data_IF_459345575577
#
_entry.id   IF_459345575577
#
_cell.length_a   1.000
_cell.length_b   1.000
_cell.length_c   1.000
_cell.angle_alpha   90.00
_cell.angle_beta   90.00
_cell.angle_gamma   90.00
#
_symmetry.space_group_name_H-M   'P 1'
#
loop_
_entity.id
_entity.type
_entity.pdbx_description
1 polymer ?
#
# COMPACT_ATOMS: atom_id res chain seq x y z
N UNK A 1 10.88 -8.62 14.87
CA UNK A 1 8.92 -7.96 14.06
C UNK A 1 8.44 -8.87 13.04
N UNK A 2 7.14 -8.62 13.01
CA UNK A 2 6.76 -9.33 11.72
C UNK A 2 6.11 -8.06 10.73
N UNK A 3 6.83 -8.12 9.33
CA UNK A 3 6.42 -6.62 8.53
C UNK A 3 5.52 -6.93 7.64
N UNK A 4 4.16 -6.80 7.47
CA UNK A 4 3.65 -6.49 5.96
C UNK A 4 3.54 -5.33 5.51
N UNK A 5 4.50 -5.16 4.40
CA UNK A 5 4.11 -4.76 2.96
C UNK A 5 3.38 -4.50 2.30
N UNK A 6 2.29 -4.10 1.93
CA UNK A 6 1.41 -3.84 0.66
C UNK A 6 1.42 -2.93 -0.02
N UNK A 7 1.81 -3.48 -1.07
CA UNK A 7 1.98 -2.55 -2.69
C UNK A 7 0.73 -3.02 -3.54
N UNK A 8 0.25 -2.32 -4.38
CA UNK A 8 -0.82 -2.85 -5.05
C UNK A 8 0.07 -3.54 -6.12
N UNK A 9 1.05 -3.52 -7.02
CA UNK A 9 1.85 -3.70 -7.74
C UNK A 9 3.29 -4.03 -7.19
N UNK A 10 3.74 -4.61 -7.86
CA UNK A 10 5.33 -5.51 -7.48
C UNK A 10 5.78 -6.40 -8.08
N UNK A 11 7.27 -6.61 -8.16
CA UNK A 11 8.13 -7.44 -9.43
C UNK A 11 7.12 -9.06 -9.96
N UNK A 12 6.94 -8.71 -11.07
CA UNK A 12 7.87 -8.36 -12.01
C UNK A 12 7.03 -6.34 -12.90
N UNK A 13 6.17 -6.45 -12.34
CA UNK A 13 6.09 -4.53 -12.42
C UNK A 13 7.16 -4.11 -11.79
N UNK A 14 7.55 -3.18 -12.54
CA UNK A 14 8.90 -2.12 -12.24
C UNK A 14 8.50 -0.57 -12.31
N UNK A 15 8.33 0.26 -11.34
CA UNK A 15 8.02 1.03 -10.73
C UNK A 15 8.65 1.97 -9.85
N UNK A 16 8.31 3.41 -9.46
CA UNK A 16 8.98 3.99 -8.31
C UNK A 16 8.43 3.80 -6.89
N UNK A 17 7.23 3.48 -7.06
CA UNK A 17 6.76 2.57 -5.89
C UNK A 17 7.19 1.11 -5.23
N UNK A 18 7.26 0.51 -6.56
CA UNK A 18 7.77 -1.16 -6.13
C UNK A 18 9.32 -1.26 -5.58
N UNK A 19 10.39 -0.12 -6.66
CA UNK A 19 11.62 -0.12 -6.52
C UNK A 19 11.56 0.62 -4.90
N UNK A 20 10.51 1.56 -4.04
CA UNK A 20 11.19 1.71 -2.93
C UNK A 20 10.51 0.54 -1.88
N UNK A 21 9.18 -0.27 -2.83
CA UNK A 21 8.83 -0.93 -1.34
C UNK A 21 9.95 -2.00 -1.18
N UNK A 22 10.67 -2.68 -2.57
CA UNK A 22 11.79 -3.94 -2.47
C UNK A 22 13.14 -3.17 -1.92
N UNK A 23 13.37 -2.01 -1.95
CA UNK A 23 14.53 -1.62 -1.39
C UNK A 23 13.95 -1.31 0.48
N UNK A 24 12.79 -1.16 0.89
CA UNK A 24 12.25 -1.00 2.48
C UNK A 24 12.42 -2.62 2.81
N UNK A 25 11.87 -3.45 1.66
CA UNK A 25 11.61 -4.80 2.42
C UNK A 25 13.39 -5.82 2.46
N UNK A 26 14.01 -5.04 1.43
CA UNK A 26 15.29 -5.58 1.58
C UNK A 26 16.17 -5.23 3.46
N UNK A 27 16.09 -4.10 3.39
CA UNK A 27 16.59 -3.60 4.25
C UNK A 27 16.10 -3.96 6.00
N UNK A 28 14.67 -3.78 6.02
CA UNK A 28 13.84 -4.58 7.11
C UNK A 28 14.93 -5.85 7.14
N UNK A 29 14.55 -6.48 6.16
CA UNK A 29 15.06 -7.69 6.36
C UNK A 29 16.32 -8.11 7.06
N UNK A 30 17.22 -7.56 6.19
CA UNK A 30 18.40 -7.49 6.32
C UNK A 30 18.89 -7.04 8.28
N UNK A 31 17.46 -5.93 8.79
CA UNK A 31 18.13 -5.55 10.13
C UNK A 31 17.25 -6.73 11.16
N UNK A 32 16.73 -7.91 10.80
CA UNK A 32 16.16 -9.24 11.47
C UNK A 32 14.77 -9.07 11.79
N UNK A 33 14.24 -8.20 10.67
CA UNK A 33 12.30 -8.17 10.74
C UNK A 33 12.35 -9.94 9.73
N UNK A 34 11.17 -10.01 10.07
CA UNK A 34 10.53 -11.25 8.85
C UNK A 34 9.37 -10.37 8.44
N UNK A 35 9.71 -10.07 6.71
CA UNK A 35 9.01 -9.13 6.19
C UNK A 35 8.51 -10.06 4.91
N UNK A 36 6.90 -9.45 4.53
CA UNK A 36 6.10 -10.31 3.46
C UNK A 36 5.66 -8.83 2.64
N UNK A 37 5.79 -8.97 1.38
CA UNK A 37 5.17 -7.80 0.38
C UNK A 37 4.21 -8.82 0.36
N UNK A 38 2.87 -8.40 0.39
CA UNK A 38 1.49 -8.83 0.11
C UNK A 38 1.28 -8.19 -1.33
N UNK A 39 1.08 -8.25 -2.31
CA UNK A 39 0.43 -7.87 -3.69
C UNK A 39 0.11 -8.25 -4.32
N UNK A 40 -1.04 -7.60 -5.95
CA UNK A 40 -1.67 -8.34 -6.41
C UNK A 40 -1.06 -9.01 -7.32
N UNK A 41 -1.83 -10.87 -7.43
CA UNK A 41 -1.63 -11.61 -8.37
C UNK A 41 -2.27 -11.30 -9.73
N UNK A 42 -1.88 -10.30 -10.58
CA UNK A 42 -2.45 -9.69 -11.60
C UNK A 42 -1.93 -10.84 -13.03
N UNK A 43 -0.36 -11.27 -12.82
CA UNK A 43 0.22 -11.97 -13.86
C UNK A 43 -0.15 -13.29 -13.60
N UNK A 44 -1.01 -13.66 -12.77
CA UNK A 44 -1.06 -15.39 -12.78
C UNK A 44 0.54 -16.24 -12.25
N UNK A 45 1.23 -15.18 -11.22
CA UNK A 45 2.62 -15.93 -11.32
C UNK A 45 2.47 -16.78 -9.50
N UNK A 46 3.74 -17.05 -9.33
CA UNK A 46 3.63 -18.54 -8.03
C UNK A 46 3.09 -17.42 -6.93
N UNK A 47 2.53 -17.40 -5.86
CA UNK A 47 1.09 -16.98 -4.72
C UNK A 47 2.37 -16.86 -4.00
N UNK A 48 3.57 -17.46 -4.08
CA UNK A 48 4.65 -17.41 -2.73
C UNK A 48 6.39 -17.06 -3.33
N UNK A 49 6.64 -16.60 -2.92
CA UNK A 49 8.03 -16.47 -3.47
C UNK A 49 9.10 -15.83 -2.43
N UNK A 50 10.57 -16.36 -2.63
CA UNK A 50 11.25 -15.78 -1.35
C UNK A 50 12.26 -15.07 -2.22
N UNK A 51 12.53 -13.54 -1.77
CA UNK A 51 13.61 -12.49 -2.56
C UNK A 51 14.07 -12.00 -1.42
N UNK A 52 15.25 -11.61 -1.59
CA UNK A 52 16.43 -10.62 -0.88
C UNK A 52 16.15 -10.73 -0.06
N UNK A 53 15.47 -11.74 1.02
CA UNK A 53 15.88 -12.25 2.56
C UNK A 53 14.27 -11.79 2.97
N UNK A 54 13.44 -11.46 1.86
CA UNK A 54 12.01 -11.54 2.24
C UNK A 54 11.15 -11.94 1.64
N UNK A 55 9.53 -12.56 1.95
CA UNK A 55 8.53 -13.18 0.96
C UNK A 55 7.98 -12.34 0.78
N UNK A 56 7.05 -12.61 -0.76
CA UNK A 56 6.33 -11.93 -1.55
C UNK A 56 5.43 -13.15 -1.73
N UNK A 57 4.17 -12.44 -1.03
CA UNK A 57 2.83 -13.17 -1.18
C UNK A 57 1.33 -12.41 -1.96
N UNK A 58 1.77 -12.72 -3.05
CA UNK A 58 0.55 -12.73 -4.17
C UNK A 58 -1.17 -12.89 -4.22
N UNK A 59 -1.47 -11.99 -3.60
CA UNK A 59 -3.29 -11.98 -3.74
C UNK A 59 -3.78 -12.23 -4.95
N UNK A 60 -5.37 -13.05 -4.97
CA UNK A 60 -5.97 -12.80 -6.23
C UNK A 60 -6.61 -11.97 -6.00
N UNK A 61 -6.01 -11.43 -7.58
CA UNK A 61 -6.72 -10.32 -8.22
C UNK A 61 -8.04 -10.30 -8.71
N UNK A 62 -9.14 -9.49 -8.49
CA UNK A 62 -10.42 -9.98 -9.38
C UNK A 62 -10.17 -9.62 -10.49
N UNK A 63 -9.48 -8.32 -11.20
CA UNK A 63 -9.42 -7.39 -12.55
C UNK A 63 -8.81 -5.72 -11.72
N UNK A 64 -8.44 -5.25 -13.00
CA UNK A 64 -7.40 -4.30 -12.84
C UNK A 64 -8.70 -3.30 -12.86
N UNK A 65 -9.06 -2.37 -12.90
CA UNK A 65 -10.03 -0.93 -13.32
C UNK A 65 -8.89 0.44 -12.51
N UNK A 66 -9.29 1.14 -13.80
CA UNK A 66 -8.31 2.41 -13.59
C UNK A 66 -7.44 2.61 -13.28
N UNK A 67 -5.98 1.62 -13.32
CA UNK A 67 -4.41 1.15 -13.20
C UNK A 67 -4.69 0.58 -11.82
N UNK A 68 -5.90 -0.03 -11.12
CA UNK A 68 -5.88 0.03 -9.45
C UNK A 68 -6.63 -1.66 -9.98
N UNK A 69 -5.66 -2.64 -8.79
CA UNK A 69 -5.72 -4.06 -9.13
C UNK A 69 -6.82 -4.30 -7.87
N UNK A 70 -8.08 -4.66 -8.01
CA UNK A 70 -8.91 -5.08 -6.91
C UNK A 70 -8.52 -6.44 -6.42
N UNK A 71 -8.40 -6.00 -5.22
CA UNK A 71 -7.84 -7.11 -3.91
C UNK A 71 -8.05 -7.63 -2.87
N UNK A 72 -9.55 -7.80 -3.09
CA UNK A 72 -10.06 -7.95 -1.24
C UNK A 72 -9.85 -9.34 -0.48
N UNK A 73 -9.07 -10.27 -0.98
CA UNK A 73 -8.36 -11.31 -0.50
C UNK A 73 -7.31 -10.81 0.85
N UNK A 74 -6.92 -8.99 0.47
CA UNK A 74 -6.00 -8.76 1.33
C UNK A 74 -6.72 -8.80 2.99
N UNK A 75 -7.73 -8.59 3.20
CA UNK A 75 -8.51 -8.76 4.38
C UNK A 75 -9.19 -9.81 5.01
N UNK A 76 -8.07 -11.11 4.03
CA UNK A 76 -8.06 -12.11 4.83
C UNK A 76 -6.69 -12.74 5.04
N UNK A 77 -5.51 -12.39 3.99
CA UNK A 77 -3.98 -12.31 3.73
C UNK A 77 -3.28 -11.53 5.29
N UNK A 78 -3.86 -10.24 5.25
CA UNK A 78 -3.20 -9.69 6.55
C UNK A 78 -3.28 -10.49 7.74
N UNK A 79 -4.66 -10.81 8.23
CA UNK A 79 -4.97 -11.62 9.52
C UNK A 79 -4.08 -13.10 9.66
N UNK A 80 -4.38 -13.84 8.61
CA UNK A 80 -3.60 -14.81 8.59
C UNK A 80 -2.00 -14.68 8.67
N UNK A 81 -1.79 -13.67 8.44
CA UNK A 81 -0.10 -13.70 8.94
C UNK A 81 0.38 -13.20 9.94
N UNK A 82 -0.69 -12.48 10.80
CA UNK A 82 -0.40 -12.16 12.15
C UNK A 82 1.13 -11.34 12.18
N UNK A 83 0.75 -10.39 11.40
CA UNK A 83 1.78 -9.52 11.82
C UNK A 83 1.53 -8.48 12.54
N UNK A 84 2.53 -7.61 13.10
CA UNK A 84 3.11 -6.85 14.34
C UNK A 84 2.70 -5.15 13.95
N UNK A 85 2.74 -5.32 12.39
CA UNK A 85 2.54 -3.65 11.81
C UNK A 85 2.28 -4.27 9.99
N UNK A 86 1.53 -3.54 10.05
CA UNK A 86 1.41 -2.98 8.14
C UNK A 86 1.28 -1.79 7.87
N UNK A 87 2.08 -2.16 7.06
CA UNK A 87 2.58 -0.72 5.76
C UNK A 87 2.31 -0.87 4.50
N UNK A 88 1.12 0.43 4.21
CA UNK A 88 0.22 0.15 3.00
C UNK A 88 1.28 1.77 1.97
N UNK A 89 1.15 1.27 1.08
CA UNK A 89 1.39 1.87 -0.21
C UNK A 89 0.17 2.51 -0.85
N UNK A 90 0.40 3.96 -1.07
CA UNK A 90 -0.85 4.74 -1.81
C UNK A 90 -0.10 5.87 -2.78
N UNK A 91 -1.26 5.95 -3.59
CA UNK A 91 -1.86 5.02 -4.63
C UNK A 91 -1.36 4.23 -5.30
N UNK A 92 -2.51 3.07 -5.77
CA UNK A 92 -3.88 3.28 -5.67
C UNK A 92 -4.55 3.26 -4.39
N UNK A 93 -5.41 3.75 -4.13
CA UNK A 93 -6.15 3.59 -2.83
C UNK A 93 -6.32 2.30 -2.13
N UNK A 94 -7.15 1.14 -3.05
CA UNK A 94 -8.04 0.32 -3.22
C UNK A 94 -7.03 -1.03 -2.07
N UNK A 95 -5.98 -1.04 -2.45
CA UNK A 95 -5.18 -2.06 -1.82
C UNK A 95 -4.94 -1.37 -0.04
N UNK A 96 -4.38 -0.35 0.08
CA UNK A 96 -4.43 0.42 1.37
C UNK A 96 -5.74 0.06 1.99
N UNK A 97 -6.68 0.88 1.32
CA UNK A 97 -8.37 0.36 1.92
C UNK A 97 -8.36 -0.77 2.32
N UNK A 98 -8.07 -1.73 1.55
CA UNK A 98 -8.66 -3.32 2.43
C UNK A 98 -7.94 -3.62 3.49
N UNK A 99 -6.37 -2.83 3.32
CA UNK A 99 -5.09 -3.52 4.50
C UNK A 99 -5.60 -2.65 5.69
N UNK A 100 -6.25 -1.07 5.67
CA UNK A 100 -6.99 -0.37 6.65
C UNK A 100 -8.18 -1.13 7.64
N UNK A 101 -8.83 -2.09 6.57
CA UNK A 101 -10.11 -2.77 7.25
C UNK A 101 -9.65 -3.81 7.71
N UNK A 102 -8.67 -4.95 7.34
CA UNK A 102 -8.20 -5.98 7.63
C UNK A 102 -7.45 -5.61 9.27
N UNK A 103 -6.33 -4.00 9.38
CA UNK A 103 -6.18 -4.12 10.79
C UNK A 103 -7.05 -3.40 11.70
N UNK A 104 -8.28 -2.46 11.52
CA UNK A 104 -8.86 -1.97 12.26
C UNK A 104 -9.32 -3.70 13.03
N UNK A 105 -10.07 -4.62 12.09
CA UNK A 105 -10.24 -5.91 12.76
C UNK A 105 -9.61 -6.86 13.73
N UNK A 106 -8.52 -6.69 13.67
CA UNK A 106 -7.16 -7.31 14.47
C UNK A 106 -6.27 -6.58 15.30
N UNK A 107 -6.64 -5.36 15.37
CA UNK A 107 -6.07 -4.20 16.24
C UNK A 107 -4.51 -4.10 15.61
N UNK A 108 -4.36 -4.50 14.79
CA UNK A 108 -2.47 -4.66 14.01
C UNK A 108 -2.40 -2.89 13.77
N UNK A 109 -1.51 -2.45 14.15
CA UNK A 109 -1.11 -0.79 13.60
C UNK A 109 -0.81 -0.91 11.83
N UNK A 110 -1.71 0.12 11.49
CA UNK A 110 -1.54 0.73 10.04
C UNK A 110 -0.08 1.73 10.19
N UNK A 111 0.91 1.52 9.13
CA UNK A 111 1.21 2.55 8.57
C UNK A 111 0.89 2.97 7.06
N UNK A 112 1.03 3.60 6.19
CA UNK A 112 0.77 4.25 5.10
C UNK A 112 1.56 5.10 4.59
N UNK A 113 2.22 4.87 3.33
CA UNK A 113 3.07 5.97 2.92
C UNK A 113 2.27 6.53 1.51
N UNK A 114 2.07 7.30 1.38
CA UNK A 114 1.59 8.01 0.52
C UNK A 114 2.92 8.88 -0.46
N UNK A 115 2.54 8.00 -1.80
CA UNK A 115 4.16 8.73 -2.64
C UNK A 115 3.44 9.29 -3.73
N UNK A 116 2.51 9.88 -4.50
CA UNK A 116 1.93 10.60 -5.48
C UNK A 116 0.17 11.31 -4.98
N UNK A 117 -0.13 12.28 -5.86
CA UNK A 117 -1.69 12.44 -6.12
C UNK A 117 -2.60 11.71 -7.28
N UNK A 118 -3.25 11.03 -7.36
CA UNK A 118 -3.74 10.30 -8.52
C UNK A 118 -4.66 11.50 -9.26
N UNK A 119 -3.50 11.59 -10.77
CA UNK A 119 -4.18 12.39 -11.52
C UNK A 119 -4.41 11.90 -13.04
N UNK A 120 -5.51 12.05 -13.35
CA UNK A 120 -6.07 11.07 -14.66
C UNK A 120 -6.33 12.44 -15.45
N UNK A 121 -5.87 12.78 -16.55
CA UNK A 121 -5.77 14.57 -17.12
C UNK A 121 -7.11 14.14 -17.92
N UNK A 122 -8.16 14.06 -17.40
CA UNK A 122 -9.59 13.58 -18.48
C UNK A 122 -10.82 14.42 -17.12
N UNK A 123 -11.74 14.91 -17.45
CA UNK A 123 -13.05 15.79 -16.54
C UNK A 123 -13.79 14.17 -16.27
N UNK A 124 -13.46 13.08 -16.67
CA UNK A 124 -14.49 11.77 -15.75
C UNK A 124 -13.60 11.27 -15.15
N UNK A 125 -12.63 11.33 -15.34
CA UNK A 125 -11.41 10.72 -14.49
C UNK A 125 -10.85 11.50 -13.67
N UNK A 126 -11.03 12.87 -13.28
CA UNK A 126 -11.08 13.62 -12.27
C UNK A 126 -12.08 13.74 -11.14
N UNK A 127 -13.66 13.31 -11.41
CA UNK A 127 -14.67 13.10 -11.08
C UNK A 127 -14.09 11.66 -10.27
N UNK A 128 -14.28 10.48 -11.10
CA UNK A 128 -13.77 9.12 -10.35
C UNK A 128 -12.50 9.32 -9.46
N UNK A 129 -11.79 9.92 -10.18
CA UNK A 129 -10.43 10.03 -8.91
C UNK A 129 -10.62 11.05 -7.50
N UNK A 130 -11.54 11.91 -7.66
CA UNK A 130 -11.89 12.62 -6.24
C UNK A 130 -13.14 11.87 -5.69
N UNK A 131 -13.64 11.28 -6.00
CA UNK A 131 -14.84 10.31 -5.76
C UNK A 131 -14.09 9.14 -5.11
N UNK A 132 -13.31 8.59 -5.64
CA UNK A 132 -12.23 7.31 -5.31
C UNK A 132 -11.96 7.87 -4.00
N UNK A 133 -10.81 8.87 -4.28
CA UNK A 133 -10.20 9.53 -2.85
C UNK A 133 -10.89 9.70 -2.07
N UNK A 134 -12.25 10.70 -1.70
CA UNK A 134 -12.78 10.88 -1.00
C UNK A 134 -13.87 10.01 -0.08
N UNK A 135 -13.80 8.31 -0.81
CA UNK A 135 -14.09 7.10 -0.05
C UNK A 135 -12.80 6.58 0.65
N UNK A 136 -12.49 5.37 -0.36
CA UNK A 136 -11.42 4.66 0.02
C UNK A 136 -10.39 4.95 0.61
N UNK A 137 -9.56 6.20 -0.19
CA UNK A 137 -8.44 7.00 0.19
C UNK A 137 -8.78 7.50 1.48
N UNK A 138 -9.32 8.22 1.84
CA UNK A 138 -9.79 9.22 3.19
C UNK A 138 -9.86 7.88 4.49
N UNK A 139 -10.87 6.81 3.84
CA UNK A 139 -10.62 6.08 5.08
C UNK A 139 -9.32 5.36 5.64
N UNK A 140 -8.70 5.19 4.68
CA UNK A 140 -7.28 4.11 4.82
C UNK A 140 -6.04 5.14 5.14
N UNK A 141 -6.42 6.75 5.42
CA UNK A 141 -5.43 7.99 5.87
C UNK A 141 -5.97 7.81 7.52
N UNK A 142 -7.17 8.05 7.42
CA UNK A 142 -7.41 7.73 8.92
C UNK A 142 -7.82 7.06 9.57
N UNK A 143 -7.39 5.95 9.54
CA UNK A 143 -7.20 4.88 10.10
C UNK A 143 -5.67 4.15 9.86
N UNK A 144 -4.78 5.26 9.81
CA UNK A 144 -3.37 4.86 9.61
C UNK A 144 -3.08 5.30 10.90
N UNK A 145 -2.03 4.88 12.03
CA UNK A 145 -1.37 5.10 12.91
C UNK A 145 -0.18 6.05 12.86
N UNK A 146 0.35 5.80 11.67
CA UNK A 146 1.47 7.08 10.92
C UNK A 146 1.08 7.49 9.28
N UNK A 147 1.18 8.37 8.91
CA UNK A 147 1.43 8.66 7.71
C UNK A 147 2.64 8.99 7.35
N UNK A 148 3.11 8.99 6.25
CA UNK A 148 4.47 8.84 5.85
C UNK A 148 4.41 9.41 4.08
N UNK A 149 4.98 10.83 4.08
CA UNK A 149 5.32 11.10 2.75
C UNK A 149 6.98 11.28 2.49
N UNK A 150 7.51 11.28 1.49
CA UNK A 150 9.26 11.18 0.61
C UNK A 150 9.40 12.51 0.93
N UNK A 151 9.10 13.72 0.58
CA UNK A 151 9.26 15.03 0.94
C UNK A 151 8.91 15.84 1.63
N UNK A 152 9.03 16.92 2.32
CA UNK A 152 8.68 18.44 2.62
C UNK A 152 7.05 19.16 1.85
N UNK A 153 7.90 19.06 1.09
CA UNK A 153 7.18 20.11 -0.45
C UNK A 153 5.67 19.47 -0.95
N UNK A 154 6.02 17.71 -0.96
CA UNK A 154 4.72 17.06 -1.51
C UNK A 154 3.68 16.97 -0.03
N UNK A 155 4.47 17.21 1.45
CA UNK A 155 3.81 17.11 2.78
C UNK A 155 2.58 18.42 2.63
N UNK A 156 3.02 19.55 1.95
CA UNK A 156 2.89 20.81 2.13
C UNK A 156 1.60 21.17 0.64
N UNK A 157 1.77 20.39 -0.44
CA UNK A 157 0.98 20.87 -1.60
C UNK A 157 0.50 19.81 -1.79
N UNK A 158 0.09 18.76 -1.51
CA UNK A 158 -0.52 17.91 -1.68
C UNK A 158 -2.15 17.97 -1.38
N UNK A 159 -3.04 17.96 -2.37
CA UNK A 159 -4.24 18.34 -2.19
C UNK A 159 -5.59 16.76 -1.18
N UNK A 160 -4.79 15.57 -1.30
CA UNK A 160 -4.98 14.59 -0.62
C UNK A 160 -4.61 14.30 1.35
N UNK A 161 -3.53 14.84 1.49
CA UNK A 161 -2.66 14.35 2.50
C UNK A 161 -2.32 15.61 3.44
N UNK A 162 -2.30 16.90 3.14
CA UNK A 162 -1.72 18.32 3.89
C UNK A 162 -2.53 18.27 5.13
N UNK A 163 -3.78 17.73 5.62
CA UNK A 163 -4.51 17.93 6.26
C UNK A 163 -4.38 16.95 7.79
N UNK A 164 -3.33 16.03 7.35
CA UNK A 164 -3.44 14.63 8.52
C UNK A 164 -1.93 14.80 9.13
N UNK A 165 -1.12 15.79 8.84
CA UNK A 165 0.60 16.15 9.49
C UNK A 165 1.06 15.07 9.04
N UNK A 166 1.35 14.60 7.79
CA UNK A 166 2.35 13.65 7.58
C UNK A 166 3.36 13.99 8.23
N UNK A 167 4.47 12.61 8.61
CA UNK A 167 5.69 12.39 8.74
C UNK A 167 6.53 12.35 7.27
N UNK A 168 7.26 13.40 7.23
CA UNK A 168 8.50 13.21 6.18
C UNK A 168 9.86 12.12 5.99
N UNK A 169 10.16 10.97 5.59
CA UNK A 169 10.74 10.13 5.42
C UNK A 169 10.85 10.02 4.09
N UNK A 170 12.25 10.68 3.89
CA UNK A 170 13.00 11.27 2.56
C UNK A 170 13.05 9.54 1.87
#
# INVERSE_FOLDING_TARGET
MRVALVAPWFDPHVGGVESHVHSLAAELAQRGHEVTVLTSNYANLAGREAMDGFAVERVKCLGVVLRTPITPSLRKAIPAGRYDVVHAHSPPPLSAHYASIACERTGTPLVTTYHCDLDIPTFVGNVLTGLYQRTYGRQAMRRAAKLIVTTETYAATSRAIWRYNPVVIP
#
